data_IF_181808739338
#
_entry.id   IF_181808739338
#
_cell.length_a   1.000
_cell.length_b   1.000
_cell.length_c   1.000
_cell.angle_alpha   90.00
_cell.angle_beta   90.00
_cell.angle_gamma   90.00
#
_symmetry.space_group_name_H-M   'P 1'
#
loop_
_entity.id
_entity.type
_entity.pdbx_description
1 polymer ?
#
# COMPACT_ATOMS: atom_id res chain seq x y z
N UNK A 1 -29.34 -36.72 -16.55
CA UNK A 1 -28.09 -36.47 -16.50
C UNK A 1 -27.81 -35.33 -15.21
N UNK A 2 -26.73 -35.45 -14.42
CA UNK A 2 -26.65 -34.16 -13.76
C UNK A 2 -25.78 -33.29 -13.67
N UNK A 3 -26.37 -32.30 -13.72
CA UNK A 3 -25.36 -30.98 -13.85
C UNK A 3 -24.15 -31.02 -12.75
N UNK A 4 -22.91 -30.62 -12.60
CA UNK A 4 -22.08 -30.10 -11.60
C UNK A 4 -21.61 -28.65 -12.17
N UNK A 5 -22.43 -28.26 -11.26
CA UNK A 5 -22.13 -26.71 -10.28
C UNK A 5 -21.37 -26.89 -9.37
N UNK A 6 -19.84 -26.83 -9.22
CA UNK A 6 -19.25 -25.93 -8.23
C UNK A 6 -19.51 -25.42 -7.34
N UNK A 7 -19.35 -25.46 -5.91
CA UNK A 7 -19.30 -23.69 -5.49
C UNK A 7 -18.08 -22.80 -5.81
N UNK A 8 -18.62 -22.06 -6.44
CA UNK A 8 -17.65 -21.16 -6.55
C UNK A 8 -17.35 -20.10 -5.68
N UNK A 9 -16.27 -20.27 -4.98
CA UNK A 9 -15.57 -19.69 -3.94
C UNK A 9 -15.48 -18.39 -4.12
N UNK A 10 -16.02 -17.45 -3.98
CA UNK A 10 -15.55 -15.76 -4.05
C UNK A 10 -14.45 -15.55 -3.27
N UNK A 11 -13.44 -15.42 -3.14
CA UNK A 11 -12.32 -15.23 -2.62
C UNK A 11 -12.60 -13.57 -2.63
N UNK A 12 -12.04 -12.72 -1.49
CA UNK A 12 -11.65 -11.32 -1.88
C UNK A 12 -13.07 -10.54 -1.28
N UNK A 13 -13.90 -10.92 -0.83
CA UNK A 13 -14.67 -9.76 -0.29
C UNK A 13 -13.93 -8.70 1.14
N UNK A 14 -13.27 -9.04 1.86
CA UNK A 14 -12.27 -8.13 2.61
C UNK A 14 -11.20 -7.67 2.38
N UNK A 15 -10.65 -8.44 1.23
CA UNK A 15 -9.52 -8.07 0.37
C UNK A 15 -9.73 -6.47 -0.80
N UNK A 16 -10.96 -7.42 -1.06
CA UNK A 16 -11.28 -5.59 -1.99
C UNK A 16 -11.59 -4.92 -1.61
N UNK A 17 -12.27 -4.95 -0.13
CA UNK A 17 -13.20 -3.90 0.89
C UNK A 17 -12.17 -3.21 1.67
N UNK A 18 -10.84 -3.46 1.46
CA UNK A 18 -10.20 -3.14 2.28
C UNK A 18 -9.06 -2.19 1.31
N UNK A 19 -8.93 -2.77 0.66
CA UNK A 19 -8.19 -1.72 -0.77
C UNK A 19 -9.20 -1.15 -1.28
N UNK A 20 -10.59 -1.32 -1.72
CA UNK A 20 -11.46 0.25 -1.91
C UNK A 20 -11.65 1.44 -0.67
N UNK A 21 -11.45 0.98 0.70
CA UNK A 21 -10.89 1.97 1.41
C UNK A 21 -9.76 2.40 1.35
N UNK A 22 -8.90 2.37 1.21
CA UNK A 22 -7.28 2.87 1.03
C UNK A 22 -7.77 3.55 0.10
N UNK A 23 -8.30 3.08 -1.51
CA UNK A 23 -8.27 4.43 -2.35
C UNK A 23 -9.22 5.47 -1.93
N UNK A 24 -10.30 4.95 -1.61
CA UNK A 24 -11.04 6.12 -0.87
C UNK A 24 -10.57 7.32 -0.03
N UNK A 25 -9.85 6.36 0.89
CA UNK A 25 -8.62 7.87 1.77
C UNK A 25 -8.08 8.61 0.97
N UNK A 26 -7.22 7.70 0.24
CA UNK A 26 -6.07 8.80 -0.77
C UNK A 26 -7.22 9.62 -1.31
N UNK A 27 -8.26 9.13 -2.10
CA UNK A 27 -8.83 9.97 -3.13
C UNK A 27 -9.02 11.47 -1.89
N UNK A 28 -9.83 10.87 -0.95
CA UNK A 28 -10.43 12.08 0.14
C UNK A 28 -9.31 12.83 0.49
N UNK A 29 -7.96 12.31 0.46
CA UNK A 29 -6.45 13.14 0.94
C UNK A 29 -6.44 14.21 -0.23
N UNK A 30 -6.16 13.58 -1.44
CA UNK A 30 -5.80 14.28 -2.61
C UNK A 30 -7.18 15.71 -2.76
N UNK A 31 -8.47 15.23 -2.86
CA UNK A 31 -9.28 16.12 -3.18
C UNK A 31 -9.00 17.47 -1.94
N UNK A 32 -8.61 16.69 -0.78
CA UNK A 32 -8.49 17.81 0.73
C UNK A 32 -7.28 18.32 -0.01
N UNK A 33 -6.05 18.23 -0.14
CA UNK A 33 -5.10 18.91 -0.62
C UNK A 33 -5.31 19.72 -1.84
N UNK A 34 -6.01 19.41 -2.68
CA UNK A 34 -6.91 20.63 -4.04
C UNK A 34 -7.04 21.79 -3.59
N UNK A 35 -7.98 21.02 -2.50
CA UNK A 35 -9.02 22.52 -2.50
C UNK A 35 -8.91 23.01 -1.18
N UNK A 36 -7.40 23.13 -0.30
CA UNK A 36 -6.74 23.47 0.36
C UNK A 36 -5.79 24.80 -0.45
N UNK A 37 -5.16 24.04 -1.74
CA UNK A 37 -4.53 24.68 -2.15
C UNK A 37 -4.91 25.59 -3.12
N UNK A 38 -6.49 25.06 -3.54
CA UNK A 38 -7.48 26.35 -4.53
C UNK A 38 -7.64 27.43 -3.36
N UNK A 39 -8.16 27.40 -2.03
CA UNK A 39 -8.12 28.15 -0.81
C UNK A 39 -7.16 28.98 -0.71
N UNK A 40 -5.63 28.34 -1.12
CA UNK A 40 -4.31 29.25 -0.93
C UNK A 40 -4.39 30.07 -1.79
N UNK A 41 -3.85 29.35 -3.16
CA UNK A 41 -4.64 30.14 -4.58
C UNK A 41 -5.28 31.88 -4.07
N UNK A 42 -6.98 31.74 -3.99
CA UNK A 42 -7.52 32.64 -3.86
C UNK A 42 -6.89 33.68 -2.53
N UNK A 43 -6.03 33.29 -1.80
CA UNK A 43 -5.49 34.60 -0.55
C UNK A 43 -4.35 34.82 -0.85
N UNK A 44 -3.75 34.07 -2.08
CA UNK A 44 -2.56 34.76 -1.90
C UNK A 44 -2.08 34.97 -3.45
N UNK A 45 -1.86 36.44 -3.38
CA UNK A 45 -1.35 37.55 -3.90
C UNK A 45 0.37 37.41 -4.78
N UNK A 46 1.36 36.46 -3.94
CA UNK A 46 2.37 36.37 -4.15
C UNK A 46 2.79 35.03 -5.04
N UNK A 47 3.57 35.68 -5.93
CA UNK A 47 3.96 34.00 -7.33
C UNK A 47 4.77 33.42 -6.95
N UNK A 48 5.39 33.15 -5.98
CA UNK A 48 6.92 32.69 -5.36
C UNK A 48 6.18 31.17 -5.12
N UNK A 49 4.90 30.92 -4.26
CA UNK A 49 4.19 30.22 -3.67
C UNK A 49 3.63 29.01 -4.33
N UNK A 50 3.03 29.54 -5.73
CA UNK A 50 2.39 28.91 -6.87
C UNK A 50 3.17 28.13 -7.31
N UNK A 51 4.79 28.06 -7.45
CA UNK A 51 5.41 26.87 -7.63
C UNK A 51 5.93 25.56 -6.66
N UNK A 52 5.18 25.88 -5.95
CA UNK A 52 5.06 24.62 -4.57
C UNK A 52 4.91 23.32 -4.86
N UNK A 53 6.14 22.00 -5.30
CA UNK A 53 5.93 20.95 -5.95
C UNK A 53 5.12 20.46 -5.45
N UNK A 54 4.18 19.67 -6.84
CA UNK A 54 3.13 18.83 -6.04
C UNK A 54 3.30 17.61 -4.89
N UNK A 55 2.66 17.44 -4.25
CA UNK A 55 2.98 16.70 -2.56
C UNK A 55 3.28 15.34 -3.33
N UNK A 56 4.44 14.71 -3.32
CA UNK A 56 4.91 13.46 -4.13
C UNK A 56 3.94 12.71 -2.92
N UNK A 57 3.56 11.50 -3.43
CA UNK A 57 3.12 10.85 -3.05
C UNK A 57 3.80 9.72 -1.66
N UNK A 58 5.19 9.94 -1.90
CA UNK A 58 5.78 9.64 -0.84
C UNK A 58 6.09 10.77 0.63
N UNK A 59 5.16 12.11 0.10
CA UNK A 59 5.41 12.98 1.35
C UNK A 59 4.06 12.78 1.83
N UNK A 60 2.68 12.50 0.79
CA UNK A 60 1.39 12.26 1.51
C UNK A 60 1.38 11.16 2.52
N UNK A 61 2.66 9.96 2.30
CA UNK A 61 2.42 8.51 2.92
C UNK A 61 3.28 8.85 4.08
N UNK A 62 4.22 9.71 4.23
CA UNK A 62 4.76 10.35 5.75
C UNK A 62 4.04 10.68 6.69
N UNK A 63 2.81 11.96 5.79
CA UNK A 63 1.68 12.70 6.70
C UNK A 63 0.99 11.98 6.91
N UNK A 64 0.37 10.80 6.38
CA UNK A 64 -0.85 9.81 6.53
C UNK A 64 0.35 8.89 7.77
N UNK A 65 1.42 8.43 7.38
CA UNK A 65 1.91 7.88 8.68
C UNK A 65 2.17 8.88 10.17
N UNK A 66 2.61 10.01 9.67
CA UNK A 66 2.65 11.10 11.32
C UNK A 66 1.40 11.01 11.67
N UNK A 67 -0.08 11.07 10.62
CA UNK A 67 -1.47 11.60 11.77
C UNK A 67 -2.02 9.74 12.34
N UNK A 68 -2.02 9.17 11.26
CA UNK A 68 -2.70 8.35 11.64
C UNK A 68 -2.02 6.88 12.17
N UNK A 69 -0.72 6.59 12.32
CA UNK A 69 -0.34 5.36 12.21
C UNK A 69 0.25 6.03 14.08
N UNK A 70 -0.15 4.88 15.03
CA UNK A 70 0.74 5.18 16.37
C UNK A 70 2.01 5.29 16.22
N UNK A 71 2.78 5.75 17.23
CA UNK A 71 4.57 5.95 16.83
C UNK A 71 4.55 4.47 16.73
N UNK A 72 5.80 4.24 15.72
CA UNK A 72 6.28 2.63 15.55
C UNK A 72 6.87 2.36 16.67
N UNK A 73 6.16 1.01 17.94
CA UNK A 73 6.89 0.98 18.70
C UNK A 73 7.94 -0.24 18.37
N UNK A 74 9.21 1.17 18.70
CA UNK A 74 10.53 0.97 18.31
C UNK A 74 11.37 -0.07 19.96
N UNK A 75 10.63 -1.08 20.24
CA UNK A 75 10.90 -1.73 20.77
C UNK A 75 12.45 -3.10 20.04
N UNK A 76 13.50 -3.27 20.40
CA UNK A 76 14.94 -3.68 20.13
C UNK A 76 14.51 -5.05 19.72
N UNK A 77 14.07 -6.12 20.40
CA UNK A 77 13.26 -7.24 20.17
C UNK A 77 12.45 -7.36 19.52
N UNK A 78 10.98 -6.49 18.97
CA UNK A 78 10.24 -6.00 17.92
C UNK A 78 11.02 -6.49 16.37
N UNK A 79 12.31 -5.24 16.77
CA UNK A 79 12.46 -5.18 15.30
C UNK A 79 13.39 -6.14 15.36
N UNK A 80 14.12 -7.16 16.04
CA UNK A 80 15.03 -7.99 15.81
C UNK A 80 14.30 -9.02 14.98
N UNK A 81 12.63 -9.65 16.00
CA UNK A 81 11.58 -10.37 15.51
C UNK A 81 11.35 -9.81 14.03
N UNK A 82 10.88 -9.01 13.78
CA UNK A 82 10.31 -8.55 12.61
C UNK A 82 11.53 -8.68 11.31
N UNK A 83 12.61 -8.42 11.86
CA UNK A 83 14.20 -8.98 10.97
C UNK A 83 14.02 -10.31 10.43
N UNK A 84 13.69 -11.13 11.74
CA UNK A 84 13.94 -12.71 11.70
C UNK A 84 12.38 -12.92 10.73
N UNK A 85 11.28 -12.69 10.90
CA UNK A 85 10.22 -12.61 10.39
C UNK A 85 10.70 -12.71 8.72
N UNK A 86 10.82 -11.71 8.47
CA UNK A 86 11.58 -11.22 6.96
C UNK A 86 12.03 -11.83 6.13
N UNK A 87 13.18 -11.84 7.07
CA UNK A 87 14.75 -13.20 6.14
C UNK A 87 13.88 -14.43 5.73
N UNK A 88 13.19 -14.97 6.94
CA UNK A 88 12.70 -16.28 6.35
C UNK A 88 11.42 -16.16 5.90
N UNK A 89 10.57 -15.26 5.22
CA UNK A 89 9.59 -15.24 4.71
C UNK A 89 10.19 -14.90 3.09
N UNK A 90 11.15 -13.78 2.92
CA UNK A 90 11.82 -13.67 1.79
C UNK A 90 12.42 -15.42 1.50
N UNK A 91 13.58 -16.14 2.32
CA UNK A 91 13.66 -17.15 2.01
C UNK A 91 12.94 -18.08 1.36
N UNK A 92 11.65 -18.57 1.74
CA UNK A 92 10.44 -18.85 0.92
C UNK A 92 9.68 -18.65 -0.05
N UNK A 93 10.16 -17.25 -0.19
CA UNK A 93 9.70 -16.59 -1.99
C UNK A 93 11.04 -17.26 -2.57
N UNK A 94 12.48 -16.77 -1.97
CA UNK A 94 13.25 -17.56 -2.80
C UNK A 94 13.28 -18.87 -3.19
N UNK A 95 12.46 -19.90 -2.05
CA UNK A 95 12.56 -21.43 -2.48
C UNK A 95 11.44 -21.32 -3.44
N UNK A 96 10.23 -20.73 -3.18
CA UNK A 96 9.20 -21.34 -3.92
C UNK A 96 9.50 -20.66 -5.71
N UNK A 97 10.36 -19.49 -5.66
CA UNK A 97 10.94 -19.10 -7.17
C UNK A 97 11.50 -20.06 -7.85
N UNK A 98 12.68 -20.51 -6.71
CA UNK A 98 13.92 -21.43 -7.64
C UNK A 98 12.91 -23.07 -7.71
N UNK A 99 11.89 -23.29 -7.09
CA UNK A 99 11.30 -24.57 -7.58
C UNK A 99 10.25 -24.34 -8.68
N UNK A 100 9.72 -23.04 -8.60
CA UNK A 100 8.99 -22.69 -9.82
C UNK A 100 9.69 -22.81 -11.21
N UNK A 101 10.83 -22.38 -11.27
CA UNK A 101 12.00 -21.97 -12.38
C UNK A 101 12.38 -23.59 -12.96
N UNK A 102 13.00 -24.53 -11.48
CA UNK A 102 13.10 -25.93 -11.45
C UNK A 102 12.31 -26.89 -12.57
N UNK A 103 10.76 -26.29 -11.82
CA UNK A 103 9.80 -27.12 -12.73
C UNK A 103 9.58 -26.73 -14.21
N UNK A 104 9.53 -25.54 -14.72
CA UNK A 104 9.48 -24.81 -15.91
C UNK A 104 11.07 -25.04 -17.21
N UNK A 105 11.94 -25.48 -16.11
CA UNK A 105 13.11 -25.86 -16.93
C UNK A 105 12.92 -27.29 -17.14
N UNK A 106 12.22 -27.76 -16.22
CA UNK A 106 12.26 -29.46 -16.41
C UNK A 106 11.16 -30.31 -18.03
N UNK A 107 11.78 -30.29 -19.00
CA UNK A 107 11.35 -30.54 -20.18
C UNK A 107 10.33 -31.99 -19.87
N UNK A 108 9.03 -31.68 -21.01
CA UNK A 108 7.81 -32.91 -20.59
C UNK A 108 8.39 -34.13 -21.04
#
# INVERSE_FOLDING_TARGET
MRGATGPVRWPCWNSWHRWSVIALVAYAFLAVTAALERAAQTTRDDPDEANLVPLSSHELLRLLRALILPPPRRDPDHLLWWSTWRRRHQHRARLCHRRWHAYADTPP
#
